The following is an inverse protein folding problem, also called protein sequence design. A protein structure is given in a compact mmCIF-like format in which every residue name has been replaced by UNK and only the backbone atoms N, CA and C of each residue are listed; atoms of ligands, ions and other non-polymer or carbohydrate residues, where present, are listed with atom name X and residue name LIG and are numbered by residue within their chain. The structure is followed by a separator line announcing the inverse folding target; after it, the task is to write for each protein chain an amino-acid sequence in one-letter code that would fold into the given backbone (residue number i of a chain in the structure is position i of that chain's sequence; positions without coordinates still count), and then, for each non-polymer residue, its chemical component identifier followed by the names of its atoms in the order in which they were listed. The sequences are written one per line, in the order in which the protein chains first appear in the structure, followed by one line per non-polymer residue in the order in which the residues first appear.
data_IF_479313331115
#
_entry.id   IF_479313331115
#
_cell.length_a   1.000
_cell.length_b   1.000
_cell.length_c   1.000
_cell.angle_alpha   90.00
_cell.angle_beta   90.00
_cell.angle_gamma   90.00
#
_symmetry.space_group_name_H-M   'P 1'
#
loop_
_entity.id
_entity.type
_entity.pdbx_description
1 polymer ?
#
# COMPACT_ATOMS: atom_id res chain seq x y z
N UNK A 1 21.73 11.46 -71.17
CA UNK A 1 22.02 11.74 -69.88
C UNK A 1 22.81 11.64 -69.18
N UNK A 2 23.28 12.70 -68.67
CA UNK A 2 24.55 12.37 -68.13
C UNK A 2 23.96 12.60 -66.46
N UNK A 3 24.83 11.63 -65.56
CA UNK A 3 24.58 11.22 -64.31
C UNK A 3 25.94 12.26 -63.62
N UNK A 4 25.66 13.05 -62.71
CA UNK A 4 25.86 14.37 -62.10
C UNK A 4 26.63 13.44 -60.98
N UNK A 5 28.17 13.56 -60.05
CA UNK A 5 28.69 12.34 -59.60
C UNK A 5 28.70 14.08 -58.41
N UNK A 6 28.20 13.64 -57.23
CA UNK A 6 28.26 14.56 -56.20
C UNK A 6 29.78 14.38 -55.17
N UNK A 7 30.74 14.78 -55.29
CA UNK A 7 31.73 14.47 -54.17
C UNK A 7 31.13 15.33 -52.91
N UNK A 8 31.46 14.42 -52.12
CA UNK A 8 31.33 14.71 -50.59
C UNK A 8 33.23 14.78 -50.22
N UNK A 9 32.95 16.46 -49.56
CA UNK A 9 34.42 16.59 -48.91
C UNK A 9 34.69 16.19 -47.36
N UNK A 10 35.52 15.05 -47.08
CA UNK A 10 35.65 14.58 -46.02
C UNK A 10 36.72 16.15 -45.16
N UNK A 11 36.41 16.48 -44.48
CA UNK A 11 37.05 17.42 -43.36
C UNK A 11 37.39 16.39 -42.16
N UNK A 12 38.46 16.00 -41.58
CA UNK A 12 39.04 15.67 -40.56
C UNK A 12 38.65 16.36 -39.16
N UNK A 13 38.06 16.06 -38.76
CA UNK A 13 38.16 17.01 -37.42
C UNK A 13 38.92 16.78 -36.30
N UNK A 14 40.01 17.17 -35.79
CA UNK A 14 41.40 17.03 -35.38
C UNK A 14 40.86 17.30 -33.39
N UNK A 15 40.66 15.91 -32.99
CA UNK A 15 40.20 15.67 -31.35
C UNK A 15 41.32 16.21 -30.62
N UNK A 16 41.00 17.31 -30.23
CA UNK A 16 42.06 17.71 -28.68
C UNK A 16 41.70 16.73 -27.47
N UNK A 17 42.32 15.46 -26.80
CA UNK A 17 42.03 15.24 -25.45
C UNK A 17 42.36 15.96 -24.56
N UNK A 18 41.72 16.76 -23.80
CA UNK A 18 41.43 17.72 -22.93
C UNK A 18 42.17 16.50 -21.52
N UNK A 19 43.01 16.09 -21.19
CA UNK A 19 42.62 15.46 -19.45
C UNK A 19 42.72 15.90 -18.68
N UNK A 20 41.42 15.56 -17.93
CA UNK A 20 40.63 16.25 -16.93
C UNK A 20 40.96 15.57 -15.71
N UNK A 21 41.93 15.83 -15.11
CA UNK A 21 42.12 15.26 -13.76
C UNK A 21 40.85 15.13 -12.34
N UNK A 22 40.31 14.56 -12.82
CA UNK A 22 39.05 13.66 -11.88
C UNK A 22 39.86 13.88 -10.26
N UNK A 23 39.73 15.15 -9.59
CA UNK A 23 39.73 14.79 -7.76
C UNK A 23 38.71 14.29 -7.45
N UNK A 24 39.04 12.50 -7.11
CA UNK A 24 37.41 12.55 -6.78
C UNK A 24 37.32 12.63 -4.84
N UNK A 25 36.09 13.98 -5.04
CA UNK A 25 35.42 14.11 -3.90
C UNK A 25 34.35 13.02 -3.70
N UNK A 26 34.71 11.71 -2.59
CA UNK A 26 33.99 10.78 -2.54
C UNK A 26 33.29 11.59 -1.25
N UNK A 27 32.29 12.45 -1.08
CA UNK A 27 31.23 12.86 -0.78
C UNK A 27 30.24 11.93 -0.31
N UNK A 28 30.67 11.28 0.37
CA UNK A 28 29.49 9.67 1.47
C UNK A 28 28.23 10.49 2.18
N UNK A 29 27.21 11.07 1.56
CA UNK A 29 25.70 11.55 1.39
C UNK A 29 25.51 10.05 1.85
N UNK A 30 25.25 9.72 3.26
CA UNK A 30 24.36 8.67 3.87
C UNK A 30 23.02 9.03 3.15
N UNK A 31 22.38 8.02 2.11
CA UNK A 31 21.04 8.21 1.10
C UNK A 31 20.09 7.64 2.77
N UNK A 32 19.39 8.79 3.42
CA UNK A 32 18.40 8.63 4.10
C UNK A 32 17.36 7.53 3.48
N UNK A 33 17.54 6.19 4.40
CA UNK A 33 16.58 5.14 3.95
C UNK A 33 15.27 5.90 3.74
N UNK A 34 14.71 6.07 2.82
CA UNK A 34 13.31 6.07 2.66
C UNK A 34 12.46 5.45 3.59
N UNK A 35 11.76 5.72 4.58
CA UNK A 35 10.70 5.30 5.50
C UNK A 35 9.83 4.49 4.50
N UNK A 36 9.63 3.46 5.23
CA UNK A 36 8.41 2.16 4.39
C UNK A 36 6.95 3.52 4.76
N UNK A 37 6.17 3.12 4.04
CA UNK A 37 4.55 3.98 3.85
C UNK A 37 3.57 2.96 3.64
N UNK A 38 2.79 3.00 4.20
CA UNK A 38 1.41 1.85 4.66
C UNK A 38 0.05 2.55 4.59
N UNK A 39 -0.14 1.97 2.81
CA UNK A 39 -1.84 2.45 3.20
C UNK A 39 -2.68 1.69 4.01
N UNK A 40 -3.62 2.28 4.80
CA UNK A 40 -4.75 1.76 5.56
C UNK A 40 -6.29 2.01 5.17
N UNK A 41 -7.07 0.88 4.38
CA UNK A 41 -8.05 1.36 4.08
C UNK A 41 -9.21 0.77 4.69
N UNK A 42 -9.92 1.79 4.89
CA UNK A 42 -11.49 0.87 5.47
C UNK A 42 -12.30 1.37 4.76
N UNK A 43 -13.60 0.45 4.62
CA UNK A 43 -14.48 0.08 3.68
C UNK A 43 -15.93 0.69 4.97
N UNK A 44 -16.80 0.28 3.97
CA UNK A 44 -18.42 0.91 4.16
C UNK A 44 -18.63 0.95 5.85
N UNK A 45 -18.91 1.81 6.62
CA UNK A 45 -19.77 1.94 7.69
C UNK A 45 -18.62 2.16 9.04
N UNK A 46 -17.13 1.68 8.63
CA UNK A 46 -16.25 1.76 9.56
C UNK A 46 -15.90 3.50 10.15
N UNK A 47 -16.53 4.49 9.75
CA UNK A 47 -16.53 5.65 10.38
C UNK A 47 -17.90 5.54 11.47
N UNK A 48 -18.57 4.45 11.43
CA UNK A 48 -19.82 4.77 12.70
C UNK A 48 -19.33 3.62 13.48
N UNK A 49 -17.93 3.16 13.61
CA UNK A 49 -17.24 2.48 15.06
C UNK A 49 -17.89 3.05 16.35
N UNK A 50 -17.85 2.10 17.24
CA UNK A 50 -18.47 3.03 18.96
C UNK A 50 -19.56 3.78 18.75
N UNK A 51 -20.65 3.19 17.58
CA UNK A 51 -21.95 4.19 17.56
C UNK A 51 -22.79 2.33 17.25
N UNK A 52 -22.20 1.99 16.03
CA UNK A 52 -22.95 0.83 15.41
C UNK A 52 -22.68 -0.32 16.40
N UNK A 53 -23.63 -1.33 16.55
CA UNK A 53 -23.38 -2.44 17.16
C UNK A 53 -22.23 -2.50 18.43
N UNK A 54 -22.20 -2.12 19.32
CA UNK A 54 -21.33 -2.27 20.17
C UNK A 54 -21.18 -4.03 20.55
N UNK A 55 -22.20 -4.24 20.83
CA UNK A 55 -21.94 -6.17 21.58
C UNK A 55 -20.86 -6.64 20.24
N UNK A 56 -21.11 -6.62 18.78
CA UNK A 56 -20.26 -7.08 17.92
C UNK A 56 -18.78 -6.02 17.68
N UNK A 57 -18.89 -4.90 17.61
CA UNK A 57 -17.42 -4.50 17.31
C UNK A 57 -16.62 -3.61 18.22
N UNK A 58 -17.48 -4.00 19.32
CA UNK A 58 -17.10 -2.77 20.86
C UNK A 58 -17.05 -1.46 20.87
N UNK A 59 -16.87 -0.50 21.51
CA UNK A 59 -16.71 0.63 21.78
C UNK A 59 -16.30 1.98 21.29
N UNK A 60 -14.56 1.31 20.59
CA UNK A 60 -13.54 1.94 19.97
C UNK A 60 -14.43 2.47 19.01
N UNK A 61 -13.66 3.73 18.60
CA UNK A 61 -14.07 4.68 17.59
C UNK A 61 -12.84 4.34 16.15
N UNK A 62 -13.27 4.58 14.86
CA UNK A 62 -12.17 4.37 14.16
C UNK A 62 -11.22 5.41 14.22
N UNK A 63 -11.26 6.56 14.35
CA UNK A 63 -10.28 7.52 15.09
C UNK A 63 -9.39 7.06 16.37
N UNK A 64 -9.73 6.47 17.15
CA UNK A 64 -8.87 5.65 18.04
C UNK A 64 -8.30 4.75 17.60
N UNK A 65 -8.39 3.97 17.07
CA UNK A 65 -8.04 2.45 16.34
C UNK A 65 -6.73 3.59 15.22
N UNK A 66 -6.90 4.19 14.36
CA UNK A 66 -5.87 4.96 13.91
C UNK A 66 -4.77 5.71 14.69
N UNK A 67 -5.08 6.28 15.98
CA UNK A 67 -4.20 7.14 16.33
C UNK A 67 -2.97 5.94 16.96
N UNK A 68 -3.91 4.58 17.49
CA UNK A 68 -3.11 3.13 18.10
C UNK A 68 -2.69 2.54 16.35
N UNK A 69 -2.58 2.49 15.63
CA UNK A 69 -2.05 2.26 14.47
C UNK A 69 -0.69 3.83 14.41
N UNK A 70 -0.88 4.86 14.30
CA UNK A 70 0.18 5.81 14.45
C UNK A 70 1.60 5.13 15.24
N UNK A 71 1.20 5.36 16.39
CA UNK A 71 1.80 5.23 17.78
C UNK A 71 2.78 3.64 17.09
N UNK A 72 2.36 2.60 16.52
CA UNK A 72 2.41 1.57 16.22
C UNK A 72 3.79 1.13 15.40
N UNK A 73 3.04 2.85 14.07
CA UNK A 73 3.64 3.12 13.28
C UNK A 73 5.41 3.31 12.78
N UNK A 74 5.03 4.44 14.31
CA UNK A 74 6.43 5.33 14.97
C UNK A 74 7.48 4.56 15.50
N UNK A 75 6.68 3.36 16.06
CA UNK A 75 7.51 2.71 17.09
C UNK A 75 8.52 1.77 15.77
N UNK A 76 7.70 1.43 14.89
CA UNK A 76 8.38 0.35 13.69
C UNK A 76 9.42 1.35 12.60
N UNK A 77 9.21 2.72 12.63
CA UNK A 77 9.78 4.06 11.14
C UNK A 77 9.43 3.44 10.49
N UNK A 78 8.11 3.60 10.45
CA UNK A 78 6.85 3.36 9.22
C UNK A 78 6.39 4.87 8.98
N UNK A 79 5.45 4.97 8.03
CA UNK A 79 4.62 6.08 7.85
C UNK A 79 3.10 5.22 7.40
N UNK A 80 2.09 6.03 7.90
CA UNK A 80 0.56 5.31 7.50
C UNK A 80 0.01 6.36 6.90
N UNK A 81 -0.83 6.22 5.93
CA UNK A 81 -1.40 6.61 5.38
C UNK A 81 -3.00 6.33 5.72
N UNK A 82 -4.03 7.01 5.99
CA UNK A 82 -5.37 6.51 6.04
C UNK A 82 -6.85 6.88 5.21
N UNK A 83 -7.46 6.24 4.83
CA UNK A 83 -8.44 6.28 4.09
C UNK A 83 -9.86 5.23 4.61
N UNK A 84 -11.14 5.91 4.77
CA UNK A 84 -12.48 5.60 4.94
C UNK A 84 -13.00 5.59 3.93
N UNK A 85 -13.74 5.17 3.23
CA UNK A 85 -14.68 4.95 2.35
C UNK A 85 -16.41 4.03 2.45
N UNK A 86 -17.55 4.67 1.99
CA UNK A 86 -18.62 3.95 1.95
C UNK A 86 -18.98 3.87 0.35
N UNK A 87 -17.73 4.51 -0.55
CA UNK A 87 -18.19 4.01 -2.38
C UNK A 87 -16.95 3.33 -2.66
N UNK A 88 -17.54 2.49 -2.93
CA UNK A 88 -16.05 0.72 -3.80
C UNK A 88 -15.74 1.73 -4.59
N UNK A 89 -15.97 2.46 -5.89
CA UNK A 89 -15.19 3.09 -6.45
C UNK A 89 -14.02 4.25 -5.87
N UNK A 90 -14.42 4.70 -4.65
CA UNK A 90 -13.19 5.55 -4.30
C UNK A 90 -12.25 4.58 -3.48
N UNK A 91 -12.69 3.33 -3.24
CA UNK A 91 -12.03 2.48 -2.29
C UNK A 91 -10.67 2.36 -3.46
N UNK A 92 -11.17 1.59 -4.73
CA UNK A 92 -10.39 1.41 -5.73
C UNK A 92 -9.35 2.44 -6.27
N UNK A 93 -9.97 3.49 -6.70
CA UNK A 93 -9.11 4.80 -6.42
C UNK A 93 -8.09 5.51 -5.43
N UNK A 94 -8.14 4.91 -4.51
CA UNK A 94 -7.13 4.90 -3.41
C UNK A 94 -5.98 3.98 -3.44
N UNK A 95 -6.26 2.64 -4.13
CA UNK A 95 -5.49 2.07 -4.67
C UNK A 95 -4.35 2.10 -5.24
N UNK A 96 -4.96 3.05 -6.57
CA UNK A 96 -4.94 3.09 -7.72
C UNK A 96 -3.96 4.40 -7.92
N UNK A 97 -4.29 5.72 -6.86
CA UNK A 97 -3.50 6.70 -6.90
C UNK A 97 -1.90 6.35 -5.82
N UNK A 98 -2.41 5.68 -5.14
CA UNK A 98 -0.96 4.93 -4.16
C UNK A 98 -0.03 4.37 -4.78
N UNK A 99 -0.17 3.64 -5.90
CA UNK A 99 0.30 2.12 -6.53
C UNK A 99 2.28 2.16 -6.10
N UNK A 100 2.49 3.59 -6.69
CA UNK A 100 3.93 3.41 -6.72
C UNK A 100 4.59 4.72 -5.82
N UNK A 101 3.59 4.85 -4.30
CA UNK A 101 4.22 5.66 -3.06
C UNK A 101 4.16 5.09 -2.02
N UNK A 102 3.44 3.75 -1.96
CA UNK A 102 3.43 3.13 -0.84
C UNK A 102 4.13 1.60 -0.55
N UNK A 103 4.45 0.93 0.43
CA UNK A 103 5.37 -0.07 0.44
C UNK A 103 4.42 -1.52 0.63
N UNK A 104 2.93 -1.19 1.00
CA UNK A 104 2.16 -2.03 1.49
C UNK A 104 0.61 -1.62 1.72
N UNK A 105 -0.21 -2.30 2.20
CA UNK A 105 -1.43 -1.93 2.24
C UNK A 105 -2.24 -3.21 3.46
N UNK A 106 -2.86 -1.81 4.07
CA UNK A 106 -4.34 -2.86 5.46
C UNK A 106 -5.79 -2.54 4.65
N UNK A 107 -6.25 -3.70 4.51
CA UNK A 107 -7.55 -3.11 4.34
C UNK A 107 -8.78 -3.67 5.01
N UNK A 108 -9.43 -3.04 5.46
CA UNK A 108 -10.85 -3.91 6.29
C UNK A 108 -11.93 -3.62 5.18
N UNK A 109 -12.76 -4.31 4.82
CA UNK A 109 -13.08 -4.36 3.31
C UNK A 109 -14.92 -4.11 4.13
N UNK A 110 -14.72 -4.48 5.15
CA UNK A 110 -16.43 -4.26 5.94
C UNK A 110 -17.05 -5.28 5.27
N UNK A 111 -18.52 -4.37 4.62
CA UNK A 111 -19.56 -5.28 3.75
C UNK A 111 -18.86 -5.60 2.67
N UNK A 112 -18.03 -4.91 2.22
CA UNK A 112 -17.39 -5.20 0.60
C UNK A 112 -16.68 -6.33 0.43
N UNK A 113 -16.68 -7.04 1.39
CA UNK A 113 -15.53 -8.39 1.50
C UNK A 113 -16.56 -9.81 0.99
N UNK A 114 -18.21 -9.78 1.18
CA UNK A 114 -19.07 -9.98 0.50
C UNK A 114 -19.15 -10.98 -0.80
N UNK A 115 -18.89 -9.76 -1.14
CA UNK A 115 -19.34 -9.26 -2.80
C UNK A 115 -18.34 -8.57 -3.67
N UNK A 116 -17.67 -7.59 -3.37
CA UNK A 116 -16.48 -6.77 -4.42
C UNK A 116 -15.56 -7.70 -5.09
N UNK A 117 -15.58 -8.52 -6.15
CA UNK A 117 -14.77 -8.80 -7.36
C UNK A 117 -13.83 -7.54 -7.69
N UNK A 118 -14.32 -6.19 -7.67
CA UNK A 118 -13.47 -4.88 -8.37
C UNK A 118 -12.59 -4.81 -7.37
N UNK A 119 -12.60 -4.74 -5.90
CA UNK A 119 -11.88 -4.81 -4.96
C UNK A 119 -11.17 -5.91 -4.71
N UNK A 120 -11.47 -6.75 -4.67
CA UNK A 120 -10.27 -7.99 -4.85
C UNK A 120 -9.48 -7.63 -6.55
N UNK A 121 -10.02 -7.36 -7.51
CA UNK A 121 -9.07 -7.50 -8.41
C UNK A 121 -8.16 -6.13 -8.56
N UNK A 122 -8.36 -5.21 -7.73
CA UNK A 122 -7.38 -3.77 -7.83
C UNK A 122 -6.28 -4.35 -6.61
N UNK A 123 -6.64 -5.47 -5.50
CA UNK A 123 -5.92 -5.92 -5.22
C UNK A 123 -4.61 -6.75 -5.37
N UNK A 124 -5.30 -7.23 -6.44
CA UNK A 124 -3.95 -8.16 -7.33
C UNK A 124 -3.32 -7.61 -8.04
N UNK A 125 -3.77 -6.46 -8.52
CA UNK A 125 -3.07 -5.62 -9.85
C UNK A 125 -2.37 -4.84 -8.89
N UNK A 126 -2.04 -4.68 -7.36
CA UNK A 126 -1.17 -3.88 -7.00
C UNK A 126 0.31 -4.50 -6.64
N UNK A 127 1.45 -3.67 -6.74
CA UNK A 127 2.75 -4.48 -6.65
C UNK A 127 3.04 -4.57 -5.34
N UNK A 128 2.49 -4.13 -4.17
CA UNK A 128 2.88 -4.33 -2.70
C UNK A 128 1.79 -5.43 -2.49
N UNK A 129 2.52 -5.92 -1.39
CA UNK A 129 1.49 -6.81 -0.49
C UNK A 129 0.36 -6.33 0.60
N UNK A 130 -1.34 -7.30 0.52
CA UNK A 130 -2.46 -6.38 1.41
C UNK A 130 -2.47 -7.53 2.33
N UNK A 131 -2.74 -7.16 3.17
CA UNK A 131 -3.58 -7.69 4.44
C UNK A 131 -4.69 -7.18 4.96
N UNK A 132 -5.77 -8.18 5.04
CA UNK A 132 -6.82 -7.98 5.30
C UNK A 132 -7.07 -8.48 6.79
N UNK A 133 -7.60 -7.44 6.95
CA UNK A 133 -8.59 -7.00 8.48
C UNK A 133 -9.50 -7.18 9.14
N UNK A 134 -10.61 -7.88 9.49
CA UNK A 134 -11.34 -8.01 10.21
C UNK A 134 -12.07 -7.85 11.84
N UNK A 135 -12.26 -6.50 12.80
CA UNK A 135 -12.73 -6.63 13.71
C UNK A 135 -12.89 -7.96 14.49
N UNK A 136 -14.30 -8.60 14.00
CA UNK A 136 -15.26 -9.45 14.40
C UNK A 136 -14.40 -11.02 13.69
N UNK A 137 -14.66 -12.27 14.00
CA UNK A 137 -14.87 -13.63 13.60
C UNK A 137 -15.68 -13.80 12.65
N UNK A 138 -15.32 -13.16 11.38
CA UNK A 138 -16.26 -13.29 10.42
C UNK A 138 -16.84 -14.84 10.29
N UNK A 139 -15.46 -16.13 10.27
CA UNK A 139 -16.40 -17.42 10.43
C UNK A 139 -17.11 -18.06 11.29
N UNK A 140 -17.37 -17.04 12.33
CA UNK A 140 -17.99 -17.39 13.28
C UNK A 140 -19.31 -16.52 13.65
N UNK A 141 -19.59 -16.01 12.02
CA UNK A 141 -20.93 -15.48 11.99
C UNK A 141 -22.03 -16.20 11.20
N UNK A 142 -23.26 -15.27 10.70
CA UNK A 142 -24.29 -16.29 9.80
C UNK A 142 -23.50 -16.66 8.23
N UNK A 143 -24.23 -17.07 7.49
CA UNK A 143 -23.57 -17.28 6.23
C UNK A 143 -23.34 -16.40 4.99
N UNK A 144 -23.93 -14.97 5.48
CA UNK A 144 -23.77 -14.12 4.55
C UNK A 144 -22.17 -13.14 4.93
N UNK A 145 -21.94 -13.40 6.24
CA UNK A 145 -20.94 -12.49 6.41
C UNK A 145 -19.64 -13.93 6.60
N UNK A 146 -19.86 -14.75 6.12
CA UNK A 146 -18.63 -16.07 5.99
C UNK A 146 -18.10 -15.96 4.65
N UNK A 147 -18.74 -15.16 3.57
CA UNK A 147 -18.32 -15.75 2.20
C UNK A 147 -17.50 -14.02 2.04
N UNK A 148 -16.03 -14.29 1.56
CA UNK A 148 -15.19 -13.38 1.62
C UNK A 148 -14.42 -13.89 0.47
N UNK A 149 -14.53 -13.19 -0.75
CA UNK A 149 -14.08 -12.57 -2.12
C UNK A 149 -13.06 -12.15 -1.95
N UNK A 150 -12.55 -10.87 -1.17
CA UNK A 150 -11.36 -10.78 -0.91
C UNK A 150 -10.25 -11.12 -0.50
N UNK A 151 -10.28 -11.71 0.39
CA UNK A 151 -8.97 -12.79 1.68
C UNK A 151 -8.28 -12.71 0.18
N UNK A 152 -8.73 -13.88 -0.76
CA UNK A 152 -8.27 -14.72 -1.69
C UNK A 152 -6.88 -14.09 -2.45
N UNK A 153 -7.40 -12.49 -2.67
CA UNK A 153 -6.19 -11.43 -3.08
C UNK A 153 -5.33 -10.95 -2.42
N UNK A 154 -5.64 -11.14 -0.75
CA UNK A 154 -4.62 -10.42 0.46
C UNK A 154 -3.33 -11.83 0.33
N UNK A 155 -2.47 -10.95 0.85
CA UNK A 155 -1.33 -11.75 1.26
C UNK A 155 -1.71 -12.61 2.49
N UNK A 156 -2.36 -12.12 3.07
CA UNK A 156 -2.37 -12.41 4.37
C UNK A 156 -3.72 -11.99 5.25
N UNK A 157 -4.70 -12.35 6.11
CA UNK A 157 -5.69 -11.95 7.27
C UNK A 157 -5.90 -11.81 8.28
N UNK A 158 -6.02 -11.09 9.19
CA UNK A 158 -6.17 -11.09 10.70
C UNK A 158 -7.92 -10.94 10.95
N UNK A 159 -8.20 -11.86 11.87
CA UNK A 159 -9.84 -12.17 11.66
C UNK A 159 -9.75 -12.22 13.05
N UNK A 160 -10.97 -11.29 13.90
CA UNK A 160 -11.42 -11.64 15.36
C UNK A 160 -10.83 -11.14 16.52
N UNK A 161 -10.14 -9.95 16.06
CA UNK A 161 -8.61 -9.66 17.11
C UNK A 161 -9.21 -8.21 17.43
N UNK A 162 -10.04 -7.49 17.24
CA UNK A 162 -10.94 -6.44 17.26
C UNK A 162 -9.96 -5.51 16.66
N UNK A 163 -10.02 -3.94 17.38
CA UNK A 163 -8.82 -3.21 17.47
C UNK A 163 -7.63 -3.57 17.23
N UNK A 164 -7.27 -4.40 17.74
CA UNK A 164 -5.69 -5.02 17.98
C UNK A 164 -5.20 -5.62 16.75
N UNK A 165 -5.72 -5.86 15.80
CA UNK A 165 -6.15 -6.88 14.38
C UNK A 165 -5.07 -5.73 13.26
N UNK A 166 -5.32 -4.41 13.58
CA UNK A 166 -4.62 -3.54 12.53
C UNK A 166 -3.42 -3.85 13.08
N UNK A 167 -2.98 -3.56 14.64
CA UNK A 167 -1.66 -3.59 15.05
C UNK A 167 -0.91 -4.69 14.44
N UNK A 168 -1.55 -6.13 14.76
CA UNK A 168 -1.24 -7.12 14.48
C UNK A 168 -0.46 -7.27 12.85
N UNK A 169 -1.40 -6.65 11.63
CA UNK A 169 -1.56 -6.63 10.44
C UNK A 169 -0.30 -5.80 10.22
N UNK A 170 -0.57 -4.68 10.43
CA UNK A 170 0.70 -3.47 10.86
C UNK A 170 2.40 -4.12 10.99
N UNK A 171 2.30 -4.52 11.41
CA UNK A 171 3.64 -5.40 12.41
C UNK A 171 3.84 -6.56 11.39
N UNK A 172 3.07 -7.47 10.83
CA UNK A 172 3.17 -8.63 10.42
C UNK A 172 3.58 -8.22 8.96
N UNK A 173 2.83 -7.23 8.26
CA UNK A 173 3.11 -6.79 7.18
C UNK A 173 4.37 -5.93 6.79
N UNK A 174 4.90 -4.88 8.15
CA UNK A 174 6.53 -4.50 7.92
C UNK A 174 7.03 -5.67 7.57
N UNK A 175 7.41 -6.69 8.49
CA UNK A 175 8.01 -7.80 8.87
C UNK A 175 7.89 -8.76 7.53
N UNK A 176 7.14 -9.11 6.75
CA UNK A 176 7.08 -9.55 5.48
C UNK A 176 7.70 -8.47 4.65
N UNK A 177 7.74 -7.16 4.73
CA UNK A 177 8.46 -6.46 3.33
C UNK A 177 9.83 -6.09 3.69
N UNK A 178 10.42 -5.98 4.86
CA UNK A 178 11.62 -5.81 5.14
C UNK A 178 12.42 -7.59 4.87
N UNK A 179 11.72 -8.62 4.89
CA UNK A 179 12.26 -10.10 4.47
C UNK A 179 12.50 -10.30 5.55
N UNK A 180 11.97 -10.42 7.15
CA UNK A 180 12.14 -10.99 8.47
C UNK A 180 10.84 -12.31 8.20
#
# INVERSE_FOLDING_TARGET
MTMEIVRVLLIPSLMMFAAATLSGQAGGGATKKQKLRILVVNGPNMNLLGRRQPEIYGKTTLPEIEERVRKAAAELDVEVIFFQSNTEGAIIDTFQQHIDDVNGAIINPAGYSQHSIAIHDVIKAMPFPTVEVHLSNIAARDALHQNDVIMPAARGAVIGMGPEGYLMALRGLVALIRGN
#
